data_IF_520514678828
#
_entry.id   IF_520514678828
#
_cell.length_a   1.000
_cell.length_b   1.000
_cell.length_c   1.000
_cell.angle_alpha   90.00
_cell.angle_beta   90.00
_cell.angle_gamma   90.00
#
_symmetry.space_group_name_H-M   'P 1'
#
loop_
_entity.id
_entity.type
_entity.pdbx_description
1 polymer ?
#
# COMPACT_ATOMS: atom_id res chain seq x y z
N UNK A 1 9.41 -6.68 -6.61
CA UNK A 1 7.98 -5.98 -6.03
C UNK A 1 8.04 -4.01 -6.15
N UNK A 2 8.04 -3.36 -6.95
CA UNK A 2 7.86 -2.34 -7.07
C UNK A 2 7.60 -1.49 -6.11
N UNK A 3 8.65 -0.49 -5.77
CA UNK A 3 8.38 0.66 -4.71
C UNK A 3 8.05 1.33 -5.10
N UNK A 4 6.10 2.15 -4.28
CA UNK A 4 5.42 2.89 -4.80
C UNK A 4 5.74 4.47 -3.96
N UNK A 5 5.60 4.47 -2.77
CA UNK A 5 6.06 5.65 -2.13
C UNK A 5 7.32 5.10 -1.69
N UNK A 6 8.17 6.77 -0.95
CA UNK A 6 9.28 6.52 0.06
C UNK A 6 8.71 6.31 1.32
N UNK A 7 9.76 5.30 2.13
CA UNK A 7 9.51 4.47 3.19
C UNK A 7 9.01 5.94 4.50
N UNK A 8 8.30 5.29 5.35
CA UNK A 8 7.58 6.44 6.18
C UNK A 8 7.42 5.71 7.31
N UNK A 9 7.75 6.22 8.38
CA UNK A 9 8.13 5.52 9.99
C UNK A 9 8.36 3.98 10.21
N UNK A 10 9.58 3.84 9.21
CA UNK A 10 10.32 2.59 8.96
C UNK A 10 9.08 1.68 8.10
N UNK A 11 8.13 2.18 7.43
CA UNK A 11 7.14 0.95 6.46
C UNK A 11 7.79 1.23 5.17
N UNK A 12 7.45 0.23 4.40
CA UNK A 12 7.98 0.06 2.74
C UNK A 12 6.35 -0.31 2.52
N UNK A 13 6.42 0.42 0.96
CA UNK A 13 4.81 0.54 0.76
C UNK A 13 5.09 -0.29 -1.06
N UNK A 14 4.22 -0.94 -1.34
CA UNK A 14 4.68 -1.66 -2.59
C UNK A 14 3.39 -2.29 -3.41
N UNK A 15 3.94 -2.83 -4.45
CA UNK A 15 2.03 -3.94 -5.05
C UNK A 15 3.60 -5.46 -4.95
N UNK A 16 2.60 -6.37 -5.60
CA UNK A 16 3.64 -7.68 -5.76
C UNK A 16 2.84 -7.30 -7.54
N UNK A 17 4.39 -8.19 -8.07
CA UNK A 17 3.83 -7.75 -9.36
C UNK A 17 3.07 -9.07 -10.35
N UNK A 18 2.46 -9.69 -9.66
CA UNK A 18 1.64 -10.52 -10.23
C UNK A 18 -0.03 -10.64 -9.52
N UNK A 19 -0.21 -9.17 -9.14
CA UNK A 19 -2.12 -8.68 -8.79
C UNK A 19 -2.59 -8.29 -9.56
N UNK A 20 -2.39 -8.21 -11.63
CA UNK A 20 -3.09 -7.22 -12.06
C UNK A 20 -4.86 -7.83 -12.27
N UNK A 21 -5.02 -8.45 -11.71
CA UNK A 21 -6.41 -9.32 -11.33
C UNK A 21 -6.86 -8.13 -10.23
N UNK A 22 -6.61 -7.59 -9.58
CA UNK A 22 -7.49 -6.87 -8.78
C UNK A 22 -7.62 -5.43 -8.67
N UNK A 23 -8.51 -5.21 -8.15
CA UNK A 23 -8.40 -2.98 -8.12
C UNK A 23 -7.04 -2.75 -6.96
N UNK A 24 -6.79 -1.50 -7.18
CA UNK A 24 -5.99 -0.68 -7.08
C UNK A 24 -5.47 -1.11 -5.72
N UNK A 25 -4.35 -1.32 -5.06
CA UNK A 25 -4.27 -1.43 -3.48
C UNK A 25 -2.62 -1.53 -3.19
N UNK A 26 -1.96 -1.35 -1.79
CA UNK A 26 -0.83 -1.48 -1.83
C UNK A 26 -0.88 -1.95 -0.34
N UNK A 27 0.56 -2.83 -0.43
CA UNK A 27 0.95 -3.69 0.81
C UNK A 27 1.87 -2.64 1.34
N UNK A 28 2.02 -3.50 2.73
CA UNK A 28 3.08 -2.26 3.79
C UNK A 28 3.49 -3.01 4.47
N UNK A 29 4.78 -3.13 4.85
CA UNK A 29 5.54 -4.24 5.64
C UNK A 29 6.38 -3.13 6.84
N UNK A 30 6.87 -3.46 7.78
CA UNK A 30 8.15 -3.22 8.53
C UNK A 30 9.26 -3.25 7.73
N UNK A 31 10.07 -2.42 7.55
CA UNK A 31 11.66 -2.49 7.04
C UNK A 31 11.48 -3.08 5.40
N UNK A 32 11.59 -4.34 5.16
CA UNK A 32 11.49 -4.82 3.70
C UNK A 32 10.00 -5.83 3.16
N UNK A 33 10.06 -5.74 2.04
CA UNK A 33 8.45 -6.21 1.94
C UNK A 33 8.62 -7.87 2.61
N UNK A 34 7.01 -8.45 2.43
CA UNK A 34 7.25 -9.60 3.03
C UNK A 34 5.65 -10.19 3.51
N UNK A 35 5.69 -11.72 3.13
CA UNK A 35 4.71 -11.68 2.97
C UNK A 35 3.22 -11.55 4.31
N UNK A 36 3.84 -11.11 5.49
CA UNK A 36 3.10 -10.74 6.32
C UNK A 36 3.19 -9.18 6.58
N UNK A 37 2.14 -8.77 5.59
CA UNK A 37 1.85 -7.18 5.40
C UNK A 37 0.60 -6.61 5.62
N UNK A 38 0.46 -5.28 5.89
CA UNK A 38 -1.11 -5.06 6.08
C UNK A 38 -1.49 -4.35 4.36
N UNK A 39 -2.49 -4.95 3.92
CA UNK A 39 -3.06 -4.57 2.83
C UNK A 39 -3.88 -3.65 2.66
N UNK A 40 -3.77 -2.67 2.04
CA UNK A 40 -5.35 -1.24 1.55
C UNK A 40 -5.92 -0.98 0.67
N UNK A 41 -6.88 -0.83 0.00
CA UNK A 41 -7.48 -0.87 -1.06
C UNK A 41 -7.50 0.68 -0.75
N UNK A 42 -7.09 1.00 -2.52
CA UNK A 42 -7.09 2.79 -2.74
C UNK A 42 -8.75 2.69 -3.77
N UNK A 43 -9.35 3.23 -3.29
CA UNK A 43 -10.92 3.56 -3.82
C UNK A 43 -10.85 4.87 -3.69
N UNK A 44 -11.73 5.41 -4.87
CA UNK A 44 -12.43 6.86 -5.05
C UNK A 44 -11.87 8.20 -3.78
N UNK A 45 -12.88 7.39 -2.74
CA UNK A 45 -13.33 8.38 -2.10
C UNK A 45 -12.16 8.06 -0.42
N UNK A 46 -11.72 6.77 -0.07
CA UNK A 46 -11.53 6.43 0.92
C UNK A 46 -10.31 5.49 0.60
N UNK A 47 -9.03 5.18 1.81
CA UNK A 47 -8.68 3.95 1.63
C UNK A 47 -8.83 3.07 3.22
N UNK A 48 -9.00 1.75 2.52
CA UNK A 48 -9.61 0.65 3.34
C UNK A 48 -8.85 -0.30 4.00
N UNK A 49 -7.94 -0.18 4.72
CA UNK A 49 -7.85 -1.54 5.52
C UNK A 49 -8.33 -2.98 4.96
N UNK A 50 -7.84 -3.58 4.80
CA UNK A 50 -8.44 -5.18 4.21
C UNK A 50 -7.93 -5.98 5.37
N UNK A 51 -6.52 -6.32 5.58
CA UNK A 51 -6.42 -6.92 6.37
C UNK A 51 -5.25 -6.48 7.19
N UNK A 52 -4.02 -6.57 8.40
CA UNK A 52 -3.09 -6.50 9.54
C UNK A 52 -2.51 -7.70 9.36
N UNK A 53 -1.90 -8.48 8.60
CA UNK A 53 -0.83 -9.74 8.92
C UNK A 53 0.17 -9.70 9.52
N UNK A 54 0.62 -8.21 9.09
CA UNK A 54 1.76 -7.58 9.60
C UNK A 54 1.76 -6.93 11.09
N UNK A 55 0.77 -7.26 12.05
CA UNK A 55 0.68 -7.02 13.54
C UNK A 55 0.72 -5.16 13.74
N UNK A 56 0.35 -4.62 12.57
CA UNK A 56 1.22 -2.89 12.23
C UNK A 56 0.38 -2.62 14.05
N UNK A 57 0.78 -1.76 14.69
CA UNK A 57 -0.27 -0.93 15.99
C UNK A 57 -1.01 -0.51 15.11
N UNK A 58 -2.29 -0.19 15.58
CA UNK A 58 -3.54 0.39 15.19
C UNK A 58 -3.07 1.65 15.26
N UNK A 59 -2.22 2.50 15.88
CA UNK A 59 -1.70 3.87 16.10
C UNK A 59 -0.95 4.58 14.63
N UNK A 60 -0.25 3.65 14.27
CA UNK A 60 0.40 3.57 12.93
C UNK A 60 0.03 3.21 11.95
N UNK A 61 -0.82 2.33 11.78
CA UNK A 61 -1.96 2.22 10.70
C UNK A 61 -2.74 3.42 10.22
N UNK A 62 -3.19 4.14 11.09
CA UNK A 62 -4.26 5.19 11.03
C UNK A 62 -3.00 6.45 10.56
N UNK A 63 -1.91 6.54 11.21
CA UNK A 63 -0.76 7.10 10.12
C UNK A 63 -0.33 6.99 8.76
N UNK A 64 -0.42 5.55 8.23
CA UNK A 64 0.13 4.82 7.25
C UNK A 64 -1.61 5.29 6.47
N UNK A 65 -2.86 4.91 6.94
CA UNK A 65 -3.87 5.51 5.91
C UNK A 65 -4.04 6.66 5.71
N UNK A 66 -3.56 7.71 6.44
CA UNK A 66 -3.14 9.04 6.15
C UNK A 66 -2.17 9.59 5.08
N UNK A 67 -0.99 8.73 5.00
CA UNK A 67 0.20 8.69 4.47
C UNK A 67 -0.12 8.48 3.06
N UNK A 68 -0.80 7.00 2.90
CA UNK A 68 -1.70 6.81 1.70
C UNK A 68 -2.22 7.79 0.97
N UNK A 69 -3.83 7.93 1.99
CA UNK A 69 -4.73 9.16 1.39
C UNK A 69 -3.92 10.08 0.74
N UNK A 70 -2.87 11.02 1.65
CA UNK A 70 -2.09 12.33 0.69
C UNK A 70 -1.46 11.77 -0.33
N UNK A 71 -1.09 10.74 -0.89
CA UNK A 71 -0.18 10.35 -1.67
C UNK A 71 -1.13 9.27 -2.59
N UNK A 72 -2.51 9.25 -3.07
CA UNK A 72 -3.15 8.27 -3.70
C UNK A 72 -2.91 8.91 -5.68
N UNK A 73 -2.57 9.89 -5.42
CA UNK A 73 -2.07 10.32 -7.18
C UNK A 73 -1.38 9.21 -7.52
N UNK A 74 0.04 9.32 -6.94
CA UNK A 74 0.62 8.77 -6.97
C UNK A 74 0.97 7.46 -7.18
N UNK A 75 0.12 6.69 -6.36
CA UNK A 75 -0.23 5.06 -5.92
C UNK A 75 -1.35 4.98 -7.36
N UNK A 76 -1.96 5.42 -7.51
CA UNK A 76 -2.52 5.10 -9.03
C UNK A 76 -1.97 5.53 -9.70
N UNK A 77 -1.20 6.50 -10.05
CA UNK A 77 0.04 6.51 -11.78
C UNK A 77 0.32 5.22 -11.47
N UNK A 78 1.32 5.20 -10.34
CA UNK A 78 2.12 3.38 -10.12
C UNK A 78 1.59 2.11 -10.76
N UNK A 79 0.72 2.26 -10.27
CA UNK A 79 -0.19 1.11 -10.26
C UNK A 79 -0.65 1.13 -11.94
N UNK A 80 -1.11 2.46 -12.51
CA UNK A 80 -1.13 2.17 -13.97
C UNK A 80 -0.30 2.15 -14.50
N UNK A 81 1.20 2.74 -14.62
CA UNK A 81 2.57 2.46 -15.10
C UNK A 81 3.03 0.88 -14.76
N UNK A 82 2.74 0.35 -13.92
CA UNK A 82 2.92 -1.07 -13.61
C UNK A 82 2.44 -2.04 -14.74
N UNK A 83 0.71 -2.02 -14.12
CA UNK A 83 -0.14 -2.77 -14.74
C UNK A 83 -1.16 -2.20 -15.83
N UNK A 84 -1.33 -1.04 -16.22
CA UNK A 84 -2.13 -0.62 -17.28
C UNK A 84 -1.70 -0.23 -18.51
N UNK A 85 -1.37 -1.50 -19.01
CA UNK A 85 -1.07 -1.48 -20.73
C UNK A 85 0.20 -1.89 -20.86
#
# INVERSE_FOLDING_TARGET
MPKVLLDFLGYTFYFYSNENGEPIHIHVSKGKPSNNSAKFWIKRNEIVLEHNKGNIPKSDLKKIQKYICANRAQIVNRWYEFFGF
#
